data_IF_097174900162
#
_entry.id   IF_097174900162
#
_cell.length_a   1.000
_cell.length_b   1.000
_cell.length_c   1.000
_cell.angle_alpha   90.00
_cell.angle_beta   90.00
_cell.angle_gamma   90.00
#
_symmetry.space_group_name_H-M   'P 1'
#
loop_
_entity.id
_entity.type
_entity.pdbx_description
1 polymer ?
#
# COMPACT_ATOMS: atom_id res chain seq x y z
N UNK A 1 -5.27 -19.42 -12.90
CA UNK A 1 -4.41 -19.78 -14.06
C UNK A 1 -3.88 -18.31 -14.18
N UNK A 2 -2.63 -17.70 -14.25
CA UNK A 2 -1.91 -16.65 -14.55
C UNK A 2 -1.80 -16.95 -16.61
N UNK A 3 -2.68 -15.89 -17.42
CA UNK A 3 -2.46 -15.71 -18.55
C UNK A 3 -0.90 -14.95 -19.07
N UNK A 4 -0.84 -15.20 -20.47
CA UNK A 4 0.86 -13.88 -20.83
C UNK A 4 0.21 -12.87 -20.54
N UNK A 5 1.09 -12.04 -20.46
CA UNK A 5 0.60 -10.38 -20.45
C UNK A 5 0.20 -9.92 -21.38
N UNK A 6 -1.00 -9.06 -21.67
CA UNK A 6 -1.05 -8.52 -22.93
C UNK A 6 -1.26 -6.66 -22.33
N UNK A 7 -0.81 -6.33 -23.56
CA UNK A 7 -0.72 -4.66 -23.33
C UNK A 7 -2.27 -3.92 -23.65
N UNK A 8 -2.41 -3.39 -22.87
CA UNK A 8 -3.94 -2.39 -22.72
C UNK A 8 -4.07 -1.34 -23.23
N UNK A 9 -4.56 -1.49 -24.68
CA UNK A 9 -4.46 -0.63 -25.70
C UNK A 9 -4.87 0.81 -25.71
N UNK A 10 -4.55 1.56 -25.83
CA UNK A 10 -5.00 2.89 -26.03
C UNK A 10 -4.72 3.75 -24.59
N UNK A 11 -3.83 2.69 -23.55
CA UNK A 11 -3.46 3.00 -22.16
C UNK A 11 -1.97 3.26 -21.83
N UNK A 12 -1.23 1.79 -22.59
CA UNK A 12 0.33 1.64 -22.46
C UNK A 12 0.56 3.00 -23.19
N UNK A 13 1.95 3.22 -23.42
CA UNK A 13 2.53 4.60 -23.55
C UNK A 13 4.15 3.73 -24.45
N UNK A 14 4.11 4.63 -25.57
CA UNK A 14 5.97 4.89 -25.60
C UNK A 14 6.85 4.81 -24.56
N UNK A 15 6.55 5.81 -23.29
CA UNK A 15 7.00 6.15 -22.37
C UNK A 15 6.68 5.01 -20.92
N UNK A 16 7.43 5.26 -19.88
CA UNK A 16 6.99 4.55 -18.72
C UNK A 16 5.23 4.46 -18.11
N UNK A 17 4.68 3.48 -18.28
CA UNK A 17 3.56 3.33 -17.49
C UNK A 17 3.70 2.59 -15.73
N UNK A 18 2.62 3.51 -14.90
CA UNK A 18 3.18 3.07 -13.89
C UNK A 18 2.01 2.01 -13.07
N UNK A 19 1.77 1.82 -11.93
CA UNK A 19 0.75 0.82 -11.56
C UNK A 19 -0.80 1.63 -11.34
N UNK A 20 -2.16 0.85 -11.56
CA UNK A 20 -3.06 1.01 -11.72
C UNK A 20 -4.05 0.57 -10.65
N UNK A 21 -5.03 1.39 -10.50
CA UNK A 21 -6.31 1.04 -9.32
C UNK A 21 -7.28 1.46 -10.31
N UNK A 22 -8.56 0.58 -10.24
CA UNK A 22 -9.79 -0.01 -10.80
C UNK A 22 -11.01 0.72 -9.02
N UNK A 23 -11.80 1.31 -10.23
CA UNK A 23 -12.77 1.42 -9.14
C UNK A 23 -13.74 -0.26 -9.17
N UNK A 24 -14.71 -0.33 -8.17
CA UNK A 24 -14.99 -1.59 -7.36
C UNK A 24 -16.11 -1.90 -8.88
N UNK A 25 -16.74 -1.36 -9.27
CA UNK A 25 -17.63 -1.68 -10.47
C UNK A 25 -17.41 -1.88 -11.36
N UNK A 26 -15.85 -1.52 -11.76
CA UNK A 26 -15.11 -2.04 -13.23
C UNK A 26 -14.51 -0.93 -14.05
N UNK A 27 -15.64 -0.06 -14.02
CA UNK A 27 -15.53 0.90 -14.90
C UNK A 27 -14.58 2.19 -15.31
N UNK A 28 -14.15 2.63 -13.95
CA UNK A 28 -13.13 3.59 -13.86
C UNK A 28 -11.69 2.76 -13.80
N UNK A 29 -10.39 2.94 -14.26
CA UNK A 29 -9.25 3.20 -13.92
C UNK A 29 -8.17 4.67 -13.71
N UNK A 30 -7.79 4.55 -12.31
CA UNK A 30 -6.88 5.80 -12.31
C UNK A 30 -4.95 4.65 -12.40
N UNK A 31 -4.46 5.39 -13.09
CA UNK A 31 -3.07 4.50 -13.25
C UNK A 31 -2.20 6.27 -13.46
N UNK A 32 -0.52 5.47 -13.11
CA UNK A 32 0.67 6.55 -13.90
C UNK A 32 0.77 5.90 -15.15
N UNK A 33 1.29 7.41 -15.24
CA UNK A 33 1.82 7.74 -16.82
C UNK A 33 3.16 8.93 -16.91
N UNK A 34 4.10 8.83 -17.92
CA UNK A 34 4.95 10.08 -17.49
C UNK A 34 3.96 11.06 -18.32
N UNK A 35 4.50 12.04 -18.22
CA UNK A 35 4.39 13.58 -18.52
C UNK A 35 4.36 14.35 -19.91
N UNK A 36 5.26 13.12 -20.55
CA UNK A 36 5.50 13.25 -22.15
C UNK A 36 4.83 13.46 -22.86
N UNK A 37 3.31 12.60 -22.43
CA UNK A 37 1.96 12.40 -23.46
C UNK A 37 1.37 13.96 -23.06
N UNK A 38 1.34 14.62 -22.20
CA UNK A 38 0.90 16.28 -22.52
C UNK A 38 1.99 17.03 -23.09
N UNK A 39 3.32 16.51 -23.45
CA UNK A 39 4.41 17.03 -24.23
C UNK A 39 5.18 18.20 -22.89
N UNK A 40 4.79 18.13 -21.32
CA UNK A 40 5.32 18.17 -20.42
C UNK A 40 6.49 17.81 -19.58
N UNK A 41 7.55 18.66 -19.75
CA UNK A 41 9.29 18.07 -19.53
C UNK A 41 10.20 18.96 -19.19
N UNK A 42 10.74 18.97 -18.29
CA UNK A 42 12.52 19.91 -18.24
C UNK A 42 12.85 19.65 -19.00
N UNK A 43 13.67 20.67 -19.62
CA UNK A 43 14.80 20.58 -20.55
C UNK A 43 16.71 20.55 -19.96
N UNK A 44 16.82 19.63 -19.24
CA UNK A 44 18.44 19.93 -18.82
C UNK A 44 19.45 20.14 -19.75
N UNK A 45 19.73 21.63 -20.25
CA UNK A 45 20.58 21.85 -21.34
C UNK A 45 22.00 20.86 -21.25
N UNK A 46 22.47 21.03 -19.80
CA UNK A 46 23.90 20.38 -19.49
C UNK A 46 24.15 18.65 -19.70
N UNK A 47 22.82 17.90 -19.51
CA UNK A 47 23.12 16.67 -19.69
C UNK A 47 22.70 16.44 -21.44
N UNK A 48 21.65 17.36 -22.23
CA UNK A 48 20.99 17.12 -23.26
C UNK A 48 19.55 16.45 -23.23
N UNK A 49 19.26 16.49 -22.21
CA UNK A 49 18.12 15.28 -22.11
C UNK A 49 16.66 15.99 -21.43
N UNK A 50 15.78 15.42 -21.79
CA UNK A 50 14.13 15.93 -21.09
C UNK A 50 13.97 14.96 -19.85
N UNK A 51 13.42 15.48 -19.00
CA UNK A 51 12.95 14.69 -17.82
C UNK A 51 11.25 15.21 -17.57
N UNK A 52 10.44 14.11 -17.76
CA UNK A 52 9.28 14.26 -17.76
C UNK A 52 9.04 13.90 -16.15
N UNK A 53 7.57 14.15 -16.07
CA UNK A 53 7.15 13.35 -14.19
C UNK A 53 6.31 12.62 -14.39
N UNK A 54 6.08 11.78 -13.72
CA UNK A 54 5.17 10.52 -13.19
C UNK A 54 3.08 11.53 -13.36
N UNK A 55 2.21 11.13 -13.75
CA UNK A 55 1.23 12.03 -14.02
C UNK A 55 0.52 11.01 -13.82
N UNK A 56 -0.63 11.14 -12.41
CA UNK A 56 -1.93 10.39 -12.51
C UNK A 56 -2.91 10.66 -13.79
N UNK A 57 -3.50 9.95 -14.22
CA UNK A 57 -4.79 10.26 -15.31
C UNK A 57 -5.93 8.86 -14.76
N UNK A 58 -7.10 9.41 -15.15
CA UNK A 58 -8.32 8.79 -15.18
C UNK A 58 -8.77 8.13 -16.91
N UNK A 59 -9.25 6.57 -16.80
CA UNK A 59 -9.74 6.24 -18.23
C UNK A 59 -10.75 5.39 -17.38
N UNK A 60 -11.83 5.78 -18.52
CA UNK A 60 -13.37 4.77 -18.57
C UNK A 60 -13.37 3.97 -19.35
N UNK A 61 -13.99 2.97 -18.92
CA UNK A 61 -14.23 1.67 -19.82
C UNK A 61 -15.84 1.85 -20.76
N UNK A 62 -15.32 1.47 -21.76
CA UNK A 62 -16.43 1.42 -22.98
C UNK A 62 -16.08 0.71 -23.79
N UNK A 63 -16.95 -0.59 -23.49
CA UNK A 63 -17.14 -2.32 -23.60
C UNK A 63 -16.11 -2.61 -22.98
N UNK A 64 -15.34 -3.36 -23.66
CA UNK A 64 -14.13 -4.54 -23.22
C UNK A 64 -13.18 -3.52 -23.02
N UNK A 65 -12.77 -2.21 -23.72
CA UNK A 65 -11.78 -0.92 -23.82
C UNK A 65 -11.56 0.04 -22.90
N UNK A 66 -10.77 0.07 -22.38
CA UNK A 66 -10.32 1.20 -21.71
C UNK A 66 -10.36 2.85 -22.78
N UNK A 67 -10.49 3.41 -22.77
CA UNK A 67 -10.78 5.06 -22.98
C UNK A 67 -10.97 5.91 -22.92
N UNK A 68 -10.93 7.88 -22.75
CA UNK A 68 -11.37 8.71 -22.38
C UNK A 68 -10.13 9.16 -21.46
N UNK A 69 -8.69 8.94 -21.73
CA UNK A 69 -7.61 8.96 -20.65
C UNK A 69 -7.91 10.58 -20.46
N UNK A 70 -7.95 10.74 -19.29
CA UNK A 70 -7.16 12.10 -19.14
C UNK A 70 -6.59 12.24 -17.89
N UNK A 71 -5.52 13.63 -18.07
CA UNK A 71 -4.47 13.94 -16.78
C UNK A 71 -5.24 14.17 -15.49
N UNK A 72 -4.93 13.63 -14.53
CA UNK A 72 -5.75 14.81 -13.22
C UNK A 72 -5.41 15.94 -12.39
N UNK A 73 -6.03 16.62 -12.40
CA UNK A 73 -5.85 18.30 -12.17
C UNK A 73 -4.78 19.01 -11.87
N UNK A 74 -4.72 17.93 -10.37
CA UNK A 74 -3.26 18.49 -9.86
C UNK A 74 -2.06 17.84 -9.98
N UNK A 75 -1.88 17.32 -10.95
CA UNK A 75 -0.75 16.84 -11.92
C UNK A 75 -0.20 17.97 -12.01
N UNK A 76 1.71 18.15 -11.79
CA UNK A 76 1.91 19.52 -12.65
C UNK A 76 4.11 18.72 -12.60
N UNK A 77 4.16 19.59 -13.26
CA UNK A 77 5.31 19.54 -13.84
C UNK A 77 7.23 19.84 -13.26
N UNK A 78 6.42 20.32 -12.00
CA UNK A 78 7.57 20.59 -10.88
C UNK A 78 7.71 19.23 -9.95
N UNK A 79 6.87 18.61 -9.82
CA UNK A 79 6.97 16.98 -8.58
C UNK A 79 5.92 16.19 -9.55
N UNK A 80 6.21 14.63 -8.67
CA UNK A 80 5.80 13.44 -9.44
C UNK A 80 4.60 13.54 -8.71
N UNK A 81 3.24 12.34 -8.98
CA UNK A 81 2.05 11.81 -8.95
C UNK A 81 1.53 10.72 -8.87
N UNK A 82 2.39 9.37 -8.29
CA UNK A 82 2.10 8.36 -9.00
C UNK A 82 1.49 7.62 -7.90
N UNK A 83 1.68 6.05 -8.00
CA UNK A 83 0.68 5.12 -7.22
C UNK A 83 -0.51 4.75 -6.58
N UNK A 84 -1.61 5.62 -7.38
CA UNK A 84 -2.89 5.44 -7.36
C UNK A 84 -3.31 4.61 -6.40
N UNK A 85 -4.71 4.38 -5.39
CA UNK A 85 -5.35 3.73 -5.00
C UNK A 85 -6.75 4.21 -4.49
N UNK A 86 -7.80 3.25 -5.31
CA UNK A 86 -9.15 4.60 -5.27
C UNK A 86 -9.77 3.27 -4.24
N UNK A 87 -10.52 4.15 -3.12
CA UNK A 87 -11.24 3.70 -2.12
C UNK A 87 -12.66 2.86 -2.91
N UNK A 88 -13.01 2.04 -2.03
CA UNK A 88 -14.00 1.24 -2.34
C UNK A 88 -15.26 1.60 -3.05
N UNK A 89 -15.60 3.18 -2.34
CA UNK A 89 -17.06 3.89 -3.00
C UNK A 89 -16.66 4.83 -3.70
N UNK A 90 -15.27 4.63 -4.33
CA UNK A 90 -14.92 5.29 -5.29
C UNK A 90 -14.69 6.85 -4.93
N UNK A 91 -14.74 7.33 -3.81
CA UNK A 91 -14.99 8.53 -3.34
C UNK A 91 -13.65 9.36 -2.75
N UNK A 92 -12.36 8.35 -2.62
CA UNK A 92 -11.25 8.79 -2.19
C UNK A 92 -9.80 8.08 -2.48
N UNK A 93 -9.12 9.07 -3.48
CA UNK A 93 -7.98 8.46 -4.67
C UNK A 93 -6.94 8.72 -3.55
N UNK A 94 -6.46 7.92 -3.13
CA UNK A 94 -4.78 7.95 -2.68
C UNK A 94 -3.74 7.65 -3.45
N UNK A 95 -2.86 8.35 -2.81
CA UNK A 95 -1.75 8.83 -4.02
C UNK A 95 -0.19 9.05 -3.36
N UNK A 96 0.96 8.67 -4.31
CA UNK A 96 2.15 9.16 -3.60
C UNK A 96 2.58 10.48 -4.20
N UNK A 97 2.95 11.25 -3.91
CA UNK A 97 3.82 12.54 -4.36
C UNK A 97 4.95 13.29 -3.27
N UNK A 98 5.48 13.99 -4.41
CA UNK A 98 6.62 14.95 -3.52
C UNK A 98 6.08 16.80 -3.31
N UNK A 99 5.20 16.83 -3.87
CA UNK A 99 4.42 18.03 -3.74
C UNK A 99 4.31 18.82 -2.55
N UNK A 100 5.09 20.12 -2.94
CA UNK A 100 5.05 21.00 -1.95
C UNK A 100 3.90 21.04 -1.04
N UNK A 101 4.43 21.24 0.74
CA UNK A 101 3.64 20.74 1.73
C UNK A 101 3.59 19.52 2.33
N UNK A 102 4.49 18.79 1.76
CA UNK A 102 4.66 16.99 2.55
C UNK A 102 5.86 17.09 3.24
N UNK A 103 6.29 16.49 4.04
CA UNK A 103 7.31 15.90 4.99
C UNK A 103 8.61 15.45 4.84
N UNK A 104 8.62 15.21 3.35
CA UNK A 104 10.26 15.11 3.15
C UNK A 104 10.18 14.47 1.75
N UNK A 105 10.33 13.86 0.84
CA UNK A 105 10.64 12.68 -0.11
C UNK A 105 9.34 12.69 -0.87
N UNK A 106 8.82 11.52 -0.74
CA UNK A 106 7.73 11.35 -1.24
C UNK A 106 6.61 10.81 -0.40
N UNK A 107 5.25 11.39 -0.30
CA UNK A 107 4.65 11.54 1.19
C UNK A 107 3.14 11.11 0.44
N UNK A 108 2.54 9.98 1.17
CA UNK A 108 1.12 9.64 0.76
C UNK A 108 0.32 10.49 0.93
N UNK A 109 -0.53 10.83 0.49
CA UNK A 109 -1.92 12.03 -0.19
C UNK A 109 -3.05 11.45 -0.30
N UNK A 110 -3.90 12.38 -0.77
CA UNK A 110 -5.57 12.11 -0.52
C UNK A 110 -6.22 13.02 -0.89
N UNK A 111 -7.09 12.71 -2.02
CA UNK A 111 -8.34 13.66 -2.47
C UNK A 111 -9.75 12.85 -2.73
N UNK A 112 -10.49 14.05 -2.46
CA UNK A 112 -11.86 13.41 -2.67
C UNK A 112 -11.94 13.49 -3.85
N UNK A 113 -13.18 12.68 -4.11
CA UNK A 113 -13.60 11.68 -5.87
C UNK A 113 -14.84 12.42 -5.76
N UNK A 114 -15.34 13.06 -6.89
CA UNK A 114 -16.74 13.14 -7.32
C UNK A 114 -17.19 13.17 -8.90
N UNK A 115 -16.79 12.23 -9.32
CA UNK A 115 -17.34 12.23 -10.83
C UNK A 115 -15.77 12.67 -11.12
N UNK A 116 -16.03 13.90 -12.57
CA UNK A 116 -14.73 14.37 -12.90
C UNK A 116 -14.38 15.43 -12.02
N UNK A 117 -14.85 15.52 -10.75
CA UNK A 117 -14.13 16.70 -9.82
C UNK A 117 -13.66 16.10 -8.64
N UNK A 118 -12.46 16.79 -8.71
CA UNK A 118 -11.70 16.83 -7.44
C UNK A 118 -11.10 17.05 -6.41
N UNK A 119 -10.98 17.56 -4.93
CA UNK A 119 -10.97 18.46 -4.52
C UNK A 119 -9.62 18.32 -4.12
N UNK A 120 -9.34 19.28 -3.18
CA UNK A 120 -7.66 19.45 -2.85
C UNK A 120 -6.54 18.44 -2.35
N UNK A 121 -5.87 17.84 -3.04
CA UNK A 121 -4.69 17.04 -2.27
C UNK A 121 -4.35 17.63 -1.04
N UNK A 122 -4.61 16.27 0.21
CA UNK A 122 -4.38 16.70 1.53
C UNK A 122 -3.26 15.66 1.88
N UNK A 123 -2.35 15.62 2.62
CA UNK A 123 -1.18 15.41 3.29
C UNK A 123 -1.80 14.09 4.40
N UNK A 124 -1.40 13.13 4.30
CA UNK A 124 -2.06 12.06 5.28
C UNK A 124 -0.69 12.66 7.06
N UNK A 125 -0.43 13.04 6.74
CA UNK A 125 0.71 13.71 7.94
C UNK A 125 0.97 12.66 8.65
N UNK A 126 1.95 13.20 10.18
CA UNK A 126 3.42 12.67 10.45
C UNK A 126 2.83 11.47 11.06
N UNK A 127 1.36 10.61 10.87
CA UNK A 127 1.31 9.23 11.40
C UNK A 127 1.79 8.54 10.14
N UNK A 128 1.75 8.95 9.08
CA UNK A 128 2.01 8.42 7.69
C UNK A 128 3.50 8.36 7.34
N UNK A 129 3.62 10.27 7.29
CA UNK A 129 4.59 10.09 6.48
C UNK A 129 5.80 10.89 7.56
N UNK A 130 6.87 10.78 6.73
CA UNK A 130 7.95 11.02 7.79
C UNK A 130 8.84 12.10 6.63
N UNK A 131 10.47 12.00 7.25
CA UNK A 131 11.49 12.91 6.21
C UNK A 131 12.07 12.79 5.43
N UNK A 132 11.88 10.75 4.75
CA UNK A 132 12.48 10.18 3.63
C UNK A 132 10.95 9.78 2.91
N UNK A 133 10.68 8.60 2.62
CA UNK A 133 9.62 8.63 1.69
C UNK A 133 8.53 7.14 1.88
N UNK A 134 7.33 7.78 1.57
CA UNK A 134 6.45 6.98 1.73
C UNK A 134 5.69 6.69 0.05
N UNK A 135 5.54 5.28 0.32
CA UNK A 135 4.79 5.17 -1.12
C UNK A 135 4.30 3.95 -1.59
N UNK A 136 3.66 3.34 -2.53
CA UNK A 136 2.68 2.62 -2.85
C UNK A 136 1.60 2.20 -2.01
N UNK A 137 0.82 3.24 -2.04
CA UNK A 137 -0.53 3.21 -0.85
C UNK A 137 -1.59 1.98 -1.33
N UNK A 138 -2.49 1.49 -0.39
CA UNK A 138 -3.28 0.43 -1.17
C UNK A 138 -4.18 0.25 -0.31
N UNK A 139 -5.52 0.86 -0.68
CA UNK A 139 -6.75 0.87 0.68
C UNK A 139 -7.38 0.19 0.36
N UNK A 140 -7.65 -1.28 1.62
CA UNK A 140 -8.43 -2.09 1.41
C UNK A 140 -10.10 -1.70 1.48
N UNK A 141 -11.09 -2.93 0.87
CA UNK A 141 -12.28 -2.43 0.99
C UNK A 141 -13.03 -1.91 2.83
N UNK A 142 -12.09 -2.34 3.94
CA UNK A 142 -12.39 -2.20 5.18
C UNK A 142 -11.61 -1.22 5.78
N UNK A 143 -11.04 -0.49 4.93
CA UNK A 143 -10.61 0.82 5.02
C UNK A 143 -9.24 1.17 5.69
N UNK A 144 -8.19 -0.62 5.51
CA UNK A 144 -6.82 -0.46 5.79
C UNK A 144 -6.22 0.20 4.81
N UNK A 145 -5.35 1.21 5.49
CA UNK A 145 -4.12 1.61 4.19
C UNK A 145 -3.03 0.89 4.41
N UNK A 146 -2.45 0.55 3.05
CA UNK A 146 -1.32 0.34 3.60
C UNK A 146 -0.33 0.61 2.55
N UNK A 147 0.80 1.06 2.49
CA UNK A 147 2.02 1.69 2.22
C UNK A 147 3.41 1.53 3.06
N UNK A 148 3.57 1.95 1.78
CA UNK A 148 5.93 1.31 2.43
C UNK A 148 6.57 2.75 2.31
N UNK A 149 7.30 2.49 3.29
CA UNK A 149 8.14 3.69 3.92
C UNK A 149 9.49 2.89 4.07
N UNK A 150 10.20 4.05 4.03
CA UNK A 150 12.09 3.67 3.99
C UNK A 150 12.47 5.02 5.05
N UNK A 151 11.39 5.80 5.93
CA UNK A 151 11.47 6.70 7.16
C UNK A 151 11.52 6.18 8.12
N UNK A 152 10.56 5.06 8.31
CA UNK A 152 9.86 4.73 9.63
C UNK A 152 10.89 3.54 10.28
N UNK A 153 10.45 3.11 11.25
CA UNK A 153 11.50 2.30 12.15
C UNK A 153 11.07 0.56 11.64
N UNK A 154 11.84 0.05 10.26
CA UNK A 154 11.28 -1.40 10.07
C UNK A 154 12.70 -1.94 10.11
N UNK A 155 12.66 -3.23 9.67
CA UNK A 155 13.85 -4.07 9.33
C UNK A 155 14.83 -3.68 7.98
N UNK A 156 14.42 -3.44 7.19
CA UNK A 156 15.30 -3.28 5.93
C UNK A 156 15.18 -1.56 5.51
N UNK A 157 15.22 -1.07 4.19
CA UNK A 157 14.95 -0.26 3.30
C UNK A 157 13.69 0.02 3.45
N UNK A 158 12.78 0.36 2.29
CA UNK A 158 11.67 -0.34 2.21
C UNK A 158 10.82 -1.17 3.10
N UNK A 159 10.20 -0.66 3.65
CA UNK A 159 8.88 -1.51 4.72
C UNK A 159 7.43 -1.28 4.82
N UNK A 160 6.45 -2.55 4.32
CA UNK A 160 5.49 -2.37 4.51
C UNK A 160 4.61 -2.07 5.80
N UNK A 161 4.06 -1.04 5.65
CA UNK A 161 3.22 -0.66 7.01
C UNK A 161 2.21 -0.57 7.15
N UNK A 162 0.84 -0.57 8.16
CA UNK A 162 -0.27 -0.31 7.92
C UNK A 162 -1.17 0.18 8.80
N UNK A 163 -2.19 0.98 8.92
CA UNK A 163 -3.19 1.60 9.59
C UNK A 163 -4.62 1.99 9.34
N UNK A 164 -5.48 1.43 10.35
CA UNK A 164 -6.78 1.82 9.50
C UNK A 164 -7.16 3.28 9.62
N UNK A 165 -7.84 3.66 8.64
CA UNK A 165 -8.26 5.02 8.24
C UNK A 165 -9.12 5.77 9.39
N UNK A 166 -9.82 5.07 9.74
CA UNK A 166 -11.26 5.37 10.38
C UNK A 166 -11.20 5.93 11.37
N UNK A 167 -9.75 5.00 12.25
CA UNK A 167 -9.49 4.70 14.00
C UNK A 167 -8.68 6.33 13.82
N UNK A 168 -7.57 6.60 12.77
CA UNK A 168 -6.88 7.25 12.70
C UNK A 168 -5.56 7.09 13.52
N UNK A 169 -5.24 6.00 13.95
CA UNK A 169 -3.80 5.29 15.06
C UNK A 169 -2.82 5.60 13.74
N UNK A 170 -1.78 5.65 14.69
CA UNK A 170 -0.55 5.47 14.18
C UNK A 170 -0.28 4.31 13.26
N UNK A 171 0.64 4.09 12.16
CA UNK A 171 0.52 3.13 11.28
C UNK A 171 1.79 2.38 12.06
N UNK A 172 1.58 0.72 11.47
CA UNK A 172 2.12 -0.19 12.29
C UNK A 172 2.87 -1.33 11.42
N UNK A 173 3.95 -1.37 11.45
CA UNK A 173 4.75 -2.64 10.16
C UNK A 173 4.04 -3.54 10.65
N UNK A 174 3.69 -4.46 9.01
CA UNK A 174 3.17 -5.16 9.18
C UNK A 174 3.90 -6.50 9.90
N UNK A 175 5.76 -6.37 10.07
CA UNK A 175 6.70 -7.15 10.32
C UNK A 175 6.85 -8.44 9.51
N UNK A 176 7.24 -9.57 9.91
CA UNK A 176 7.99 -10.65 9.28
C UNK A 176 6.60 -11.86 9.08
N UNK A 177 6.65 -12.22 8.12
CA UNK A 177 7.78 -12.75 7.28
C UNK A 177 7.51 -11.82 5.83
N UNK A 178 6.78 -10.55 5.52
CA UNK A 178 6.37 -10.20 4.97
C UNK A 178 7.69 -8.72 4.70
N UNK A 179 7.66 -8.21 5.91
CA UNK A 179 9.36 -7.65 5.61
C UNK A 179 10.19 -8.09 6.17
N UNK A 180 11.55 -7.68 5.51
CA UNK A 180 12.76 -8.28 6.05
C UNK A 180 13.62 -7.21 5.95
N UNK A 181 15.32 -7.38 5.58
CA UNK A 181 16.29 -6.43 5.88
C UNK A 181 16.63 -6.16 4.69
N UNK A 182 15.59 -6.30 3.41
CA UNK A 182 15.46 -5.78 2.18
C UNK A 182 14.52 -5.01 1.97
N UNK A 183 14.58 -4.31 0.83
CA UNK A 183 13.30 -3.63 0.21
C UNK A 183 12.09 -4.33 -0.08
N UNK A 184 10.96 -4.26 0.91
CA UNK A 184 9.19 -4.90 0.63
C UNK A 184 8.25 -3.49 0.48
N UNK A 185 7.50 -3.95 -1.04
CA UNK A 185 7.09 -2.86 -1.37
C UNK A 185 5.50 -3.34 -1.96
N UNK A 186 4.80 -2.07 -2.26
CA UNK A 186 3.65 -2.66 -3.21
C UNK A 186 2.84 -3.68 -2.14
N UNK A 187 2.60 -3.17 -1.30
CA UNK A 187 1.38 -4.26 -0.95
C UNK A 187 0.27 -4.53 -1.26
N UNK A 188 -0.58 -5.52 -1.71
CA UNK A 188 -1.72 -5.41 -2.14
C UNK A 188 -2.57 -6.62 -1.61
N UNK A 189 -3.96 -6.65 -1.27
CA UNK A 189 -4.94 -7.73 -0.61
C UNK A 189 -5.83 -7.52 -1.21
N UNK A 190 -6.64 -8.77 -1.10
CA UNK A 190 -8.13 -9.47 -1.70
C UNK A 190 -8.66 -10.01 -0.72
N UNK A 191 -9.75 -8.92 0.20
CA UNK A 191 -9.92 -9.74 1.41
C UNK A 191 -10.90 -11.00 1.22
N UNK A 192 -11.91 -10.74 -0.01
CA UNK A 192 -12.68 -12.10 -0.35
C UNK A 192 -12.06 -13.24 -0.80
N UNK A 193 -10.96 -13.11 -1.59
CA UNK A 193 -9.79 -14.20 -1.55
C UNK A 193 -8.82 -14.86 -0.56
N UNK A 194 -8.88 -14.09 0.33
CA UNK A 194 -7.58 -14.36 1.44
C UNK A 194 -6.06 -13.91 1.12
N UNK A 195 -5.73 -13.09 0.21
CA UNK A 195 -4.72 -13.07 -0.34
C UNK A 195 -3.94 -11.97 -0.79
N UNK A 196 -2.56 -11.93 -0.43
CA UNK A 196 -2.00 -10.61 -1.09
C UNK A 196 -0.99 -10.74 -1.78
N UNK A 197 -0.45 -9.89 -2.17
CA UNK A 197 0.61 -9.94 -3.11
C UNK A 197 1.44 -9.03 -2.69
N UNK A 198 3.12 -8.72 -2.94
CA UNK A 198 3.63 -7.53 -2.75
C UNK A 198 5.38 -7.87 -3.16
N UNK A 199 5.91 -6.64 -3.77
CA UNK A 199 6.95 -7.16 -4.39
C UNK A 199 8.26 -6.87 -3.29
N UNK A 200 9.30 -7.39 -3.56
CA UNK A 200 10.24 -7.44 -2.85
C UNK A 200 11.82 -8.28 -3.77
N UNK A 201 12.88 -7.26 -3.05
CA UNK A 201 14.19 -7.58 -3.35
C UNK A 201 15.33 -8.68 -3.09
N UNK A 202 14.77 -9.31 -1.91
CA UNK A 202 15.01 -10.66 -0.83
C UNK A 202 16.04 -11.54 -1.57
N UNK A 203 15.71 -11.41 -2.68
CA UNK A 203 16.40 -13.30 -3.09
C UNK A 203 17.33 -12.13 -4.67
N UNK A 204 18.14 -10.86 -4.35
CA UNK A 204 18.69 -10.05 -4.90
C UNK A 204 17.81 -9.23 -6.31
N UNK A 205 16.83 -9.70 -6.90
CA UNK A 205 15.76 -8.77 -7.66
C UNK A 205 14.33 -8.17 -7.07
N UNK A 206 14.18 -7.66 -7.68
CA UNK A 206 12.83 -7.57 -7.42
C UNK A 206 11.40 -8.46 -7.98
N UNK A 207 11.01 -8.52 -7.07
CA UNK A 207 10.24 -10.35 -7.93
C UNK A 207 8.85 -10.24 -6.74
N UNK A 208 7.64 -10.52 -7.39
CA UNK A 208 6.22 -10.69 -6.76
C UNK A 208 6.21 -12.13 -5.76
N UNK A 209 6.10 -11.54 -4.29
CA UNK A 209 5.08 -12.24 -3.25
C UNK A 209 4.41 -12.07 -2.89
N UNK A 210 3.80 -14.12 -2.93
CA UNK A 210 2.23 -13.93 -2.17
C UNK A 210 2.65 -13.89 -0.72
N UNK A 211 1.54 -13.17 -0.45
CA UNK A 211 1.24 -13.18 1.21
C UNK A 211 -0.24 -13.60 1.52
N UNK A 212 -0.06 -14.40 2.66
CA UNK A 212 -1.48 -15.32 2.78
C UNK A 212 -1.62 -15.32 4.62
N UNK A 213 -2.61 -14.45 4.77
CA UNK A 213 -2.89 -13.83 6.09
C UNK A 213 -3.01 -15.18 7.36
N UNK A 214 -1.73 -15.08 7.85
CA UNK A 214 -2.11 -15.85 9.09
C UNK A 214 -2.58 -15.21 9.93
N UNK A 215 -3.33 -15.66 10.99
CA UNK A 215 -4.12 -15.77 12.59
C UNK A 215 -3.04 -15.84 13.36
N UNK A 216 -2.56 -14.59 13.60
CA UNK A 216 -1.84 -14.46 14.92
C UNK A 216 -2.37 -13.91 15.76
N UNK A 217 -2.96 -14.92 17.01
CA UNK A 217 -3.60 -14.25 17.88
C UNK A 217 -2.85 -13.85 19.42
N UNK A 218 -2.22 -13.10 20.05
CA UNK A 218 -1.75 -13.09 21.49
C UNK A 218 -2.95 -13.16 22.44
N UNK A 219 -2.76 -14.35 23.31
CA UNK A 219 -3.55 -14.74 24.14
C UNK A 219 -2.87 -14.34 25.33
N UNK A 220 -3.15 -13.47 26.53
CA UNK A 220 -2.38 -13.44 28.20
C UNK A 220 -3.55 -14.19 28.60
N UNK A 221 -2.63 -15.59 29.01
CA UNK A 221 -3.44 -16.38 30.03
C UNK A 221 -3.11 -16.28 31.62
N UNK A 222 -4.08 -16.39 32.17
CA UNK A 222 -3.72 -16.18 33.83
C UNK A 222 -3.79 -17.51 34.42
N UNK A 223 -3.51 -18.76 34.84
CA UNK A 223 -4.02 -19.54 35.94
C UNK A 223 -4.06 -19.37 37.29
N UNK A 224 -4.96 -19.67 37.93
CA UNK A 224 -4.91 -18.92 39.52
C UNK A 224 -5.46 -20.51 39.86
N UNK A 225 -5.35 -20.63 41.22
CA UNK A 225 -6.03 -21.65 41.77
C UNK A 225 -7.25 -21.60 42.44
N UNK A 226 -7.71 -22.59 41.73
CA UNK A 226 -9.63 -22.39 42.45
C UNK A 226 -10.04 -22.28 43.88
N UNK A 227 -9.10 -22.41 44.51
CA UNK A 227 -9.62 -22.55 45.74
C UNK A 227 -9.56 -21.20 46.67
N UNK A 228 -8.25 -20.33 46.69
CA UNK A 228 -7.66 -19.38 46.88
C UNK A 228 -7.36 -18.35 45.91
N UNK A 229 -7.72 -18.48 44.88
CA UNK A 229 -7.66 -17.53 43.91
C UNK A 229 -6.01 -16.64 43.45
N UNK A 230 -4.88 -17.29 43.84
CA UNK A 230 -3.35 -17.05 43.83
C UNK A 230 -3.25 -17.16 42.55
N UNK A 231 -2.68 -16.66 42.17
CA UNK A 231 -1.48 -16.93 40.52
C UNK A 231 -0.56 -18.38 40.85
N UNK A 232 -0.88 -19.25 40.14
CA UNK A 232 -0.04 -20.82 39.97
C UNK A 232 1.24 -20.47 39.11
N UNK A 233 2.19 -20.33 39.26
CA UNK A 233 3.58 -20.47 38.67
C UNK A 233 3.88 -21.87 38.22
N UNK A 234 4.61 -21.88 37.51
CA UNK A 234 5.00 -23.39 36.98
C UNK A 234 4.15 -24.03 35.94
N UNK A 235 2.47 -23.59 36.17
CA UNK A 235 1.31 -24.06 35.46
C UNK A 235 1.96 -24.44 33.69
N UNK A 236 1.73 -25.71 32.67
CA UNK A 236 1.77 -25.64 31.74
C UNK A 236 0.60 -25.08 31.27
N UNK A 237 0.72 -24.39 30.26
CA UNK A 237 -0.59 -24.19 29.22
C UNK A 237 -0.57 -24.13 27.84
N UNK A 238 -1.13 -25.28 26.94
CA UNK A 238 -1.51 -25.49 25.58
C UNK A 238 -2.21 -25.07 25.43
N UNK A 239 -1.84 -24.77 23.68
CA UNK A 239 -2.63 -23.95 23.05
C UNK A 239 -3.05 -25.33 22.05
N UNK A 240 -4.29 -25.44 21.67
CA UNK A 240 -4.34 -26.62 20.74
C UNK A 240 -5.52 -25.77 19.93
N UNK A 241 -5.89 -26.82 18.41
CA UNK A 241 -6.25 -26.65 17.54
C UNK A 241 -7.89 -27.28 17.58
N UNK A 242 -8.47 -27.09 16.39
CA UNK A 242 -9.85 -28.44 16.89
C UNK A 242 -9.60 -29.63 16.81
N UNK A 243 -8.59 -30.27 16.27
CA UNK A 243 -8.15 -31.49 15.96
C UNK A 243 -7.49 -31.74 17.12
N UNK A 244 -7.39 -31.14 18.53
CA UNK A 244 -7.05 -31.27 19.34
C UNK A 244 -5.00 -31.62 19.55
N UNK A 245 -4.27 -30.95 18.46
CA UNK A 245 -3.23 -31.20 18.42
C UNK A 245 -2.55 -29.76 18.72
N UNK A 246 -1.54 -29.95 19.76
CA UNK A 246 -0.67 -28.72 20.21
C UNK A 246 -0.31 -27.69 19.43
N UNK A 247 -0.57 -26.50 19.52
CA UNK A 247 -0.02 -25.60 18.78
C UNK A 247 1.07 -25.01 19.03
N UNK A 248 1.38 -24.45 20.50
CA UNK A 248 2.10 -24.23 21.16
C UNK A 248 1.93 -24.02 23.03
N UNK A 249 3.11 -24.31 23.46
CA UNK A 249 2.89 -24.67 24.89
C UNK A 249 3.75 -23.49 25.94
N UNK A 250 3.43 -22.81 26.43
CA UNK A 250 4.12 -21.86 27.73
C UNK A 250 3.74 -22.63 28.94
N UNK A 251 5.00 -21.88 29.97
CA UNK A 251 4.94 -22.48 31.31
C UNK A 251 4.62 -20.78 31.97
N UNK A 252 3.40 -20.81 33.14
CA UNK A 252 3.26 -19.52 33.47
C UNK A 252 4.28 -19.19 34.62
N UNK A 253 4.75 -17.90 34.36
CA UNK A 253 5.72 -17.32 35.32
C UNK A 253 5.07 -16.13 36.13
N UNK A 254 5.43 -15.99 37.40
CA UNK A 254 5.42 -14.72 38.16
C UNK A 254 5.89 -13.47 37.45
N UNK A 255 4.87 -12.61 37.62
CA UNK A 255 5.01 -11.02 36.77
C UNK A 255 4.12 -10.27 37.72
#
# INVERSE_FOLDING_TARGET
>A
TISDAVAVDNINTKWHDGPASITSDGNTMYYGSESFNEKEYVKDKAKKAKFGKIYLYKATKEGDKWSNSKPLPFNNKEYDVRNPSISKDGKTLYFSSNMPGGFGGEDIWKVSVNGDEYGTPENLGAKVNTEANESFPFITDDNVLFFSSNGKQGFGGYDIFKMDVNKGTAAMNVGEPVNTSKDDFAFTYNATKKVGFFSSNRDGNDDIYKADPVCNVQALVRVKDAKTGKVIEGATVMLVDEKQKTVSNQTTALN
#
